data_IF_719968325094
#
_entry.id   IF_719968325094
#
_cell.length_a   1.000
_cell.length_b   1.000
_cell.length_c   1.000
_cell.angle_alpha   90.00
_cell.angle_beta   90.00
_cell.angle_gamma   90.00
#
_symmetry.space_group_name_H-M   'P 1'
#
loop_
_entity.id
_entity.type
_entity.pdbx_description
1 polymer ?
#
# COMPACT_ATOMS: atom_id res chain seq x y z
N UNK A 1 12.19 -17.65 -1.47
CA UNK A 1 13.05 -16.60 -1.01
C UNK A 1 13.09 -16.79 0.63
N UNK A 2 14.49 -16.79 0.84
CA UNK A 2 14.69 -17.00 2.39
C UNK A 2 13.93 -15.78 3.54
N UNK A 3 13.66 -15.88 4.54
CA UNK A 3 13.30 -15.24 5.43
C UNK A 3 14.55 -13.42 5.02
N UNK A 4 15.54 -13.88 5.18
CA UNK A 4 16.41 -12.69 4.87
C UNK A 4 16.28 -12.26 3.73
N UNK A 5 16.23 -12.22 2.70
CA UNK A 5 16.00 -12.09 1.11
C UNK A 5 14.63 -10.34 1.77
N UNK A 6 13.48 -10.90 1.84
CA UNK A 6 12.53 -10.75 2.35
C UNK A 6 12.84 -9.22 3.66
N UNK A 7 13.52 -9.31 4.35
CA UNK A 7 13.97 -8.41 5.42
C UNK A 7 14.68 -7.40 4.74
N UNK A 8 15.86 -7.67 3.93
CA UNK A 8 16.61 -6.75 3.25
C UNK A 8 15.85 -6.34 2.05
N UNK A 9 14.77 -6.59 1.53
CA UNK A 9 13.88 -5.76 0.69
C UNK A 9 12.54 -5.19 1.22
N UNK A 10 12.44 -5.37 2.53
CA UNK A 10 11.48 -4.17 3.36
C UNK A 10 11.93 -3.31 3.34
N UNK A 11 12.64 -2.53 3.31
CA UNK A 11 13.06 -0.91 3.34
C UNK A 11 12.88 -0.47 2.14
N UNK A 12 13.70 -0.89 1.18
CA UNK A 12 13.87 -0.90 -0.20
C UNK A 12 12.65 -0.61 -0.91
N UNK A 13 11.89 -1.29 -0.70
CA UNK A 13 10.72 -1.56 -1.23
C UNK A 13 9.20 -0.82 -0.57
N UNK A 14 9.56 -0.68 1.12
CA UNK A 14 8.71 0.64 1.55
C UNK A 14 8.66 1.95 0.91
N UNK A 15 10.16 2.41 0.85
CA UNK A 15 10.70 3.71 0.26
C UNK A 15 10.13 3.78 -0.70
N UNK A 16 10.12 3.20 -1.71
CA UNK A 16 9.55 3.05 -3.06
C UNK A 16 8.39 3.09 -3.50
N UNK A 17 7.26 1.92 -2.35
CA UNK A 17 5.80 2.28 -2.28
C UNK A 17 5.62 3.74 -1.43
N UNK A 18 5.91 4.09 -0.80
CA UNK A 18 5.63 5.87 -0.23
C UNK A 18 6.40 6.92 -1.62
N UNK A 19 6.86 6.64 -2.33
CA UNK A 19 7.61 7.12 -3.46
C UNK A 19 6.54 7.31 -4.82
N UNK A 20 5.42 6.02 -4.66
CA UNK A 20 4.62 6.08 -5.48
C UNK A 20 3.37 6.69 -5.12
N UNK A 21 2.78 6.13 -3.83
CA UNK A 21 1.58 6.03 -3.04
C UNK A 21 1.03 7.44 -2.85
N UNK A 22 2.42 8.15 -2.15
CA UNK A 22 2.43 10.24 -1.81
C UNK A 22 2.08 10.36 -2.92
N UNK A 23 2.21 11.00 -3.87
CA UNK A 23 1.99 11.96 -5.10
C UNK A 23 1.10 11.75 -5.27
N UNK A 24 0.06 10.36 -5.77
CA UNK A 24 -1.35 10.09 -5.84
C UNK A 24 -2.27 10.33 -4.72
N UNK A 25 -1.88 10.13 -3.55
CA UNK A 25 -2.35 10.81 -2.31
C UNK A 25 -2.44 12.38 -2.10
N UNK A 26 -1.50 12.94 -2.47
CA UNK A 26 -1.19 14.93 -2.51
C UNK A 26 -2.17 14.98 -3.79
N UNK A 27 -2.42 14.33 -4.94
CA UNK A 27 -3.43 14.84 -6.06
C UNK A 27 -4.92 13.72 -5.43
N UNK A 28 -4.86 13.10 -5.09
CA UNK A 28 -6.21 12.19 -5.03
C UNK A 28 -7.08 12.19 -3.41
N UNK A 29 -6.53 12.44 -3.33
CA UNK A 29 -7.07 12.99 -1.47
C UNK A 29 -7.78 14.67 -1.34
N UNK A 30 -9.16 14.46 -0.94
CA UNK A 30 -9.71 15.95 -1.15
C UNK A 30 -9.10 17.00 -0.44
N UNK A 31 -9.39 18.36 -1.12
CA UNK A 31 -8.67 19.34 -0.47
C UNK A 31 -8.60 19.58 0.75
N UNK A 32 -9.41 19.31 1.36
CA UNK A 32 -9.97 19.26 3.27
C UNK A 32 -8.23 18.88 4.29
N UNK A 33 -7.35 18.01 3.37
CA UNK A 33 -6.68 17.46 4.17
C UNK A 33 -5.18 18.16 4.14
N UNK A 34 -4.64 19.11 4.97
CA UNK A 34 -3.28 20.15 4.72
C UNK A 34 -2.45 18.92 4.31
N UNK A 35 -1.10 19.43 3.48
CA UNK A 35 0.06 18.94 2.86
C UNK A 35 0.29 17.73 3.79
N UNK A 36 0.71 17.99 5.06
CA UNK A 36 1.46 17.23 6.26
C UNK A 36 0.27 15.76 6.56
N UNK A 37 -0.91 16.11 6.36
CA UNK A 37 -1.90 15.05 6.30
C UNK A 37 -1.81 14.09 5.17
N UNK A 38 -1.45 14.69 4.24
CA UNK A 38 -1.53 13.70 2.95
C UNK A 38 -0.22 12.81 3.17
N UNK A 39 1.41 13.83 3.16
CA UNK A 39 2.45 13.10 3.40
C UNK A 39 2.57 11.75 4.15
N UNK A 40 1.99 12.52 5.64
CA UNK A 40 1.71 11.28 6.90
C UNK A 40 0.98 9.94 6.61
N UNK A 41 -0.06 10.61 5.71
CA UNK A 41 -1.12 9.17 5.25
C UNK A 41 -0.05 7.92 4.48
N UNK A 42 0.19 8.84 3.48
CA UNK A 42 1.25 8.21 2.78
C UNK A 42 2.60 7.06 3.54
N UNK A 43 3.36 7.92 4.29
CA UNK A 43 4.60 7.36 4.86
C UNK A 43 3.75 6.22 6.22
N UNK A 44 2.32 6.35 7.01
CA UNK A 44 1.97 5.75 7.99
C UNK A 44 0.88 4.44 7.35
N UNK A 45 0.02 4.76 6.32
CA UNK A 45 -0.74 3.68 5.63
C UNK A 45 0.40 2.30 5.23
N UNK A 46 1.34 2.44 4.79
CA UNK A 46 2.07 1.40 3.99
C UNK A 46 3.04 1.12 5.29
N UNK A 47 3.09 1.91 6.60
CA UNK A 47 4.21 1.05 7.42
C UNK A 47 3.12 0.27 7.98
N UNK A 48 1.92 0.46 8.22
CA UNK A 48 1.16 -0.56 8.75
C UNK A 48 0.69 -1.77 7.80
N UNK A 49 0.63 -1.61 6.51
CA UNK A 49 0.19 -3.05 5.74
C UNK A 49 1.42 -3.21 4.68
N UNK A 50 2.43 -2.61 4.51
CA UNK A 50 3.21 -3.24 3.87
C UNK A 50 4.29 -4.38 4.78
N UNK A 51 5.12 -4.41 5.58
CA UNK A 51 5.21 -5.58 6.16
C UNK A 51 4.35 -6.71 6.12
N UNK A 52 3.47 -6.49 6.77
CA UNK A 52 2.19 -7.44 6.58
C UNK A 52 2.27 -8.28 4.89
N UNK A 53 1.74 -7.48 4.13
CA UNK A 53 2.12 -8.11 2.44
C UNK A 53 3.25 -8.86 2.22
N UNK A 54 4.50 -8.28 2.91
CA UNK A 54 5.62 -8.75 2.78
C UNK A 54 6.73 -9.52 3.32
N UNK A 55 6.53 -9.60 4.32
CA UNK A 55 6.61 -11.12 5.40
C UNK A 55 5.57 -11.93 5.57
N UNK A 56 4.52 -11.24 5.91
CA UNK A 56 3.38 -12.11 6.25
C UNK A 56 2.67 -13.29 5.21
N UNK A 57 2.06 -12.12 4.34
CA UNK A 57 1.02 -13.05 3.58
C UNK A 57 2.20 -14.26 2.32
N UNK A 58 3.59 -14.08 2.20
CA UNK A 58 4.25 -15.20 1.47
C UNK A 58 4.49 -15.79 2.23
N UNK A 59 4.73 -16.18 3.49
CA UNK A 59 4.37 -17.25 4.59
C UNK A 59 3.25 -17.99 4.43
N UNK A 60 1.97 -17.23 4.65
CA UNK A 60 1.21 -18.02 4.92
C UNK A 60 0.64 -18.80 3.56
N UNK A 61 1.01 -18.08 2.43
CA UNK A 61 0.29 -18.65 1.14
C UNK A 61 1.54 -18.99 0.44
N UNK A 62 2.64 -19.92 1.24
CA UNK A 62 3.67 -20.26 0.05
C UNK A 62 3.92 -21.89 -0.33
N UNK A 63 2.47 -22.84 0.38
CA UNK A 63 1.90 -24.06 -0.19
C UNK A 63 0.95 -23.70 -1.07
N UNK A 64 0.43 -22.27 -1.56
CA UNK A 64 -1.03 -22.16 -2.72
C UNK A 64 -0.29 -21.40 -3.42
N UNK A 65 -1.31 -21.38 -4.75
CA UNK A 65 -1.06 -20.50 -6.00
C UNK A 65 -0.89 -19.04 -5.73
N UNK A 66 0.43 -18.71 -6.40
CA UNK A 66 0.80 -17.63 -6.81
C UNK A 66 -0.18 -16.28 -7.18
N UNK A 67 -1.77 -16.69 -8.02
CA UNK A 67 -2.27 -15.82 -8.13
C UNK A 67 -3.64 -15.51 -6.92
N UNK A 68 -3.54 -16.84 -5.78
CA UNK A 68 -4.67 -16.96 -5.04
C UNK A 68 -3.63 -15.73 -3.63
N UNK A 69 -2.40 -15.27 -3.51
CA UNK A 69 -1.45 -14.94 -2.69
C UNK A 69 -1.41 -13.87 -3.34
N UNK A 70 -1.82 -13.65 -4.88
CA UNK A 70 -2.07 -11.82 -5.38
C UNK A 70 -3.47 -11.22 -5.18
N UNK A 71 -4.42 -11.98 -4.91
CA UNK A 71 -5.67 -11.29 -4.92
C UNK A 71 -6.16 -10.99 -3.67
N UNK A 72 -5.26 -11.77 -2.33
CA UNK A 72 -5.34 -11.41 -1.30
C UNK A 72 -4.62 -10.28 -0.80
N UNK A 73 -3.52 -10.31 -1.53
CA UNK A 73 -3.00 -8.76 -1.06
C UNK A 73 -3.23 -7.82 -1.60
N UNK A 74 -4.05 -7.76 -2.89
CA UNK A 74 -4.97 -6.62 -3.68
C UNK A 74 -5.93 -6.24 -3.10
N UNK A 75 -6.74 -7.03 -2.24
CA UNK A 75 -7.35 -6.83 -1.97
C UNK A 75 -7.63 -6.75 -0.03
N UNK A 76 -6.47 -7.18 0.69
CA UNK A 76 -6.43 -6.90 2.13
C UNK A 76 -5.61 -5.38 1.99
N UNK A 77 -4.18 -5.12 1.39
CA UNK A 77 -3.53 -3.88 1.58
C UNK A 77 -4.60 -2.71 1.30
N UNK A 78 -5.33 -2.00 -0.01
CA UNK A 78 -6.23 -1.31 0.07
C UNK A 78 -7.68 -1.21 1.04
N UNK A 79 -8.05 -2.52 1.48
CA UNK A 79 -8.88 -2.50 2.71
C UNK A 79 -8.63 -2.14 3.49
N UNK A 80 -7.28 -2.28 4.44
CA UNK A 80 -6.83 -2.21 5.32
C UNK A 80 -6.55 -0.54 5.51
N UNK A 81 -5.80 -0.12 4.25
CA UNK A 81 -5.32 1.47 4.41
C UNK A 81 -6.92 2.34 3.98
N UNK A 82 -7.74 1.93 3.68
CA UNK A 82 -8.94 2.82 3.62
C UNK A 82 -9.82 2.61 4.88
N UNK A 83 -9.11 1.35 6.04
CA UNK A 83 -9.98 1.58 7.40
C UNK A 83 -9.02 2.27 8.17
N UNK A 84 -7.93 2.00 7.90
CA UNK A 84 -6.70 3.07 8.61
C UNK A 84 -6.97 4.07 8.60
N UNK A 85 -6.90 4.83 7.41
CA UNK A 85 -6.93 6.26 7.30
C UNK A 85 -8.55 6.60 7.40
N UNK A 86 -9.61 5.98 7.61
CA UNK A 86 -10.88 6.56 8.38
C UNK A 86 -10.55 6.06 9.84
N UNK A 87 -10.01 5.47 10.29
CA UNK A 87 -9.75 5.28 11.96
C UNK A 87 -8.88 6.60 12.31
N UNK A 88 -7.90 6.65 11.30
CA UNK A 88 -6.38 7.94 11.87
C UNK A 88 -7.51 9.50 11.91
N UNK A 89 -8.26 9.58 10.70
CA UNK A 89 -8.42 10.75 10.47
C UNK A 89 -10.43 11.02 10.58
N UNK A 90 -10.96 10.30 11.17
CA UNK A 90 -12.77 10.06 11.55
C UNK A 90 -13.01 11.97 11.94
N UNK A 91 -13.52 12.00 10.55
CA UNK A 91 -14.53 13.20 11.13
C UNK A 91 -15.63 13.13 10.62
N UNK A 92 -16.56 12.57 11.85
CA UNK A 92 -17.77 12.40 11.78
C UNK A 92 -18.83 13.47 11.12
N UNK A 93 -18.21 14.47 10.85
CA UNK A 93 -19.07 15.11 9.93
C UNK A 93 -19.30 15.11 8.56
N UNK A 94 -18.58 14.17 8.18
CA UNK A 94 -18.22 13.64 6.70
C UNK A 94 -18.23 12.35 6.21
N UNK A 95 -19.06 11.11 7.43
CA UNK A 95 -19.04 9.85 7.49
C UNK A 95 -20.49 9.88 5.73
N UNK A 96 -20.43 8.98 5.08
CA UNK A 96 -21.13 8.92 4.03
C UNK A 96 -21.46 10.21 2.94
N UNK A 97 -20.10 10.54 2.81
CA UNK A 97 -20.18 12.21 1.97
C UNK A 97 -19.65 11.60 0.85
N UNK A 98 -19.54 12.10 -0.60
CA UNK A 98 -18.78 12.05 -1.34
C UNK A 98 -17.02 12.52 -1.56
N UNK A 99 -17.19 13.39 -0.84
CA UNK A 99 -15.62 13.74 -0.21
C UNK A 99 -14.49 12.07 0.52
N UNK A 100 -15.68 11.30 1.12
CA UNK A 100 -15.30 10.20 1.79
C UNK A 100 -14.80 9.10 0.83
N UNK A 101 -15.72 8.88 -0.16
CA UNK A 101 -15.63 7.92 -1.28
C UNK A 101 -14.70 8.23 -1.93
N UNK A 102 -14.00 9.66 -2.29
CA UNK A 102 -13.04 10.40 -3.30
C UNK A 102 -11.53 9.65 -2.55
N UNK A 103 -11.87 10.11 -1.24
CA UNK A 103 -10.81 9.37 0.04
C UNK A 103 -10.28 8.18 -0.58
N UNK A 104 -11.32 7.53 -0.31
CA UNK A 104 -11.52 5.51 -0.65
C UNK A 104 -10.27 5.80 -1.66
N UNK A 105 -11.13 6.02 -3.08
CA UNK A 105 -10.84 5.52 -3.95
C UNK A 105 -9.23 6.47 -4.40
N UNK A 106 -8.68 7.35 -3.73
CA UNK A 106 -7.84 7.60 -4.24
C UNK A 106 -6.12 6.85 -3.30
N UNK A 107 -7.27 6.25 -2.33
CA UNK A 107 -6.10 5.27 -1.41
C UNK A 107 -6.35 3.86 -2.25
N UNK A 108 -7.21 3.42 -2.92
CA UNK A 108 -7.30 2.37 -3.48
C UNK A 108 -6.18 2.51 -5.05
N UNK A 109 -6.17 3.42 -5.61
CA UNK A 109 -5.67 4.03 -6.76
C UNK A 109 -3.96 4.04 -6.43
N UNK A 110 -3.67 4.67 -5.23
CA UNK A 110 -2.73 4.64 -4.65
C UNK A 110 -1.62 3.27 -4.71
N UNK A 111 -2.31 2.56 -3.73
CA UNK A 111 -2.01 0.99 -3.84
C UNK A 111 -1.69 -0.10 -4.60
N UNK A 112 -2.60 0.14 -5.49
CA UNK A 112 -2.95 -0.40 -6.98
C UNK A 112 -1.67 -0.52 -7.94
N UNK A 113 -1.53 1.56 -7.47
CA UNK A 113 -0.32 1.58 -8.47
C UNK A 113 1.08 0.96 -8.25
N UNK A 114 1.32 1.23 -6.75
CA UNK A 114 2.49 0.77 -6.11
C UNK A 114 2.27 -0.61 -6.70
N UNK A 115 1.48 -1.53 -6.14
CA UNK A 115 1.74 -2.86 -6.72
C UNK A 115 2.13 -3.48 -7.75
N UNK A 116 1.44 -2.40 -8.80
CA UNK A 116 1.47 -2.78 -10.25
C UNK A 116 3.12 -2.01 -10.63
N UNK A 117 3.74 -1.01 -9.97
CA UNK A 117 4.96 -0.43 -10.02
C UNK A 117 5.98 -1.85 -9.38
N UNK A 118 5.27 -2.60 -8.39
CA UNK A 118 6.40 -3.91 -7.81
C UNK A 118 6.29 -4.76 -8.99
N UNK A 119 5.31 -5.08 -9.39
CA UNK A 119 5.00 -6.41 -10.29
C UNK A 119 6.12 -5.96 -11.63
N UNK A 120 6.40 -4.96 -12.35
CA UNK A 120 6.98 -4.38 -13.16
C UNK A 120 7.90 -4.63 -12.59
N UNK A 121 8.82 -4.31 -11.60
CA UNK A 121 10.18 -3.95 -11.10
C UNK A 121 10.56 -5.86 -10.97
N UNK A 122 9.31 -6.35 -10.20
CA UNK A 122 9.21 -7.98 -10.20
C UNK A 122 9.87 -8.85 -11.65
N UNK A 123 8.84 -8.11 -12.63
CA UNK A 123 8.83 -9.13 -13.85
C UNK A 123 10.70 -8.41 -14.71
N UNK A 124 10.99 -7.16 -14.23
CA UNK A 124 12.44 -7.08 -14.92
C UNK A 124 13.58 -7.21 -13.55
N UNK A 125 13.40 -8.39 -12.84
CA UNK A 125 13.96 -9.08 -11.97
C UNK A 125 15.00 -7.96 -10.99
N UNK A 126 14.31 -6.67 -10.94
CA UNK A 126 14.83 -6.05 -10.02
C UNK A 126 14.69 -6.33 -8.34
N UNK A 127 13.81 -7.41 -7.89
CA UNK A 127 13.47 -8.27 -6.59
C UNK A 127 14.50 -9.06 -6.84
N UNK A 128 15.30 -9.16 -7.79
CA UNK A 128 16.48 -10.22 -7.59
C UNK A 128 17.58 -9.36 -7.56
N UNK A 129 18.02 -8.96 -6.03
CA UNK A 129 19.40 -8.15 -6.12
C UNK A 129 20.91 -8.72 -6.21
N UNK A 130 20.80 -9.04 -7.87
CA UNK A 130 21.92 -9.92 -8.07
C UNK A 130 22.08 -11.59 -8.15
N UNK A 131 21.43 -12.71 -8.83
CA UNK A 131 21.53 -13.40 -8.73
C UNK A 131 21.34 -14.60 -7.35
#
# INVERSE_FOLDING_TARGET
MSPFELWRFLPLGYLLTILVETPILIVGLSRRHPLTRKLFAGVWLTACTYPIVTLVLPILFAGHSRALHLVVAETFAPAAECLLFWLAFREREYVGKLCMWRDFIAIIVANLASFGVGEVMNAWGWFGLLR
#
